data_IF_299279921801
#
_entry.id   IF_299279921801
#
_cell.length_a   1.000
_cell.length_b   1.000
_cell.length_c   1.000
_cell.angle_alpha   90.00
_cell.angle_beta   90.00
_cell.angle_gamma   90.00
#
_symmetry.space_group_name_H-M   'P 1'
#
loop_
_entity.id
_entity.type
_entity.pdbx_description
1 polymer ?
#
# COMPACT_ATOMS: atom_id res chain seq x y z
N UNK A 1 -4.19 9.17 0.33
CA UNK A 1 -3.63 8.76 1.35
C UNK A 1 -2.81 8.06 1.64
N UNK A 2 -1.61 8.24 2.22
CA UNK A 2 -0.67 7.33 2.79
C UNK A 2 -0.38 7.23 3.97
N UNK A 3 -0.89 5.66 4.55
CA UNK A 3 -0.79 5.53 5.89
C UNK A 3 -0.08 4.42 6.13
N UNK A 4 0.47 4.26 7.10
CA UNK A 4 1.49 3.56 7.46
C UNK A 4 1.48 3.34 9.17
N UNK A 5 1.42 2.23 10.29
CA UNK A 5 1.60 2.44 11.76
C UNK A 5 3.19 3.19 12.37
N UNK A 6 4.21 3.00 11.62
CA UNK A 6 5.10 3.51 12.05
C UNK A 6 5.51 4.71 11.29
N UNK A 7 6.13 6.18 12.65
CA UNK A 7 5.46 7.33 12.61
C UNK A 7 6.36 7.96 11.24
N UNK A 8 8.05 6.95 11.60
CA UNK A 8 9.63 6.95 10.88
C UNK A 8 9.36 6.79 9.31
N UNK A 9 8.11 5.86 8.82
CA UNK A 9 8.00 5.62 7.71
C UNK A 9 6.85 6.49 7.08
N UNK A 10 5.98 7.20 7.61
CA UNK A 10 4.81 8.37 7.17
C UNK A 10 6.03 9.79 6.77
N UNK A 11 7.32 9.78 7.87
CA UNK A 11 7.87 11.14 7.82
C UNK A 11 9.18 10.62 6.42
N UNK A 12 9.34 9.35 6.45
CA UNK A 12 10.35 9.73 5.19
C UNK A 12 9.71 9.16 3.94
N UNK A 13 8.68 8.85 3.78
CA UNK A 13 7.11 8.91 2.40
C UNK A 13 6.86 10.35 2.30
N UNK A 14 6.62 10.91 3.02
CA UNK A 14 6.45 12.59 3.46
C UNK A 14 7.84 13.50 2.76
N UNK A 15 8.65 13.35 3.04
CA UNK A 15 10.17 13.93 2.47
C UNK A 15 10.39 13.22 1.04
N UNK A 16 10.07 12.04 1.11
CA UNK A 16 10.79 11.90 -0.61
C UNK A 16 9.38 12.33 -1.51
N UNK A 17 8.36 12.31 -0.89
CA UNK A 17 7.33 13.04 -1.62
C UNK A 17 7.37 14.63 -2.40
N UNK A 18 7.93 15.13 -0.84
CA UNK A 18 8.40 16.28 -1.24
C UNK A 18 9.76 16.43 -2.18
N UNK A 19 10.72 16.10 -1.55
CA UNK A 19 11.52 15.81 -3.23
C UNK A 19 11.37 15.65 -4.57
N UNK A 20 10.05 14.99 -4.79
CA UNK A 20 9.52 14.49 -5.66
C UNK A 20 8.50 15.30 -6.31
N UNK A 21 8.18 16.32 -5.80
CA UNK A 21 6.79 17.37 -6.26
C UNK A 21 5.91 16.94 -6.20
N UNK A 22 5.51 16.04 -5.33
CA UNK A 22 3.95 15.25 -5.00
C UNK A 22 3.24 16.51 -3.98
N UNK A 23 2.26 16.85 -4.87
CA UNK A 23 1.46 17.95 -3.90
C UNK A 23 0.37 17.16 -3.62
N UNK A 24 -0.45 15.97 -4.25
CA UNK A 24 -1.55 15.70 -4.12
C UNK A 24 -1.76 14.20 -3.27
N UNK A 25 -0.40 14.23 -2.31
CA UNK A 25 -0.41 12.94 -1.44
C UNK A 25 -0.67 13.56 0.09
N UNK A 26 -1.94 12.79 0.88
CA UNK A 26 -1.78 13.15 2.38
C UNK A 26 -0.99 11.54 3.04
N UNK A 27 -0.74 12.07 4.11
CA UNK A 27 -0.26 11.18 4.76
C UNK A 27 -0.87 11.20 6.47
N UNK A 28 -0.97 9.90 7.27
CA UNK A 28 -1.37 9.44 8.74
C UNK A 28 -1.06 8.59 9.05
N UNK A 29 -0.11 8.72 10.14
CA UNK A 29 0.18 7.62 10.80
C UNK A 29 -1.42 7.02 11.51
N UNK A 30 -1.49 5.57 11.33
CA UNK A 30 -2.78 4.95 11.71
C UNK A 30 -1.91 3.01 10.86
N UNK A 31 -2.79 1.84 11.91
CA UNK A 31 -2.04 1.11 11.38
C UNK A 31 -3.66 0.58 10.33
N UNK A 32 -3.50 -0.65 9.52
CA UNK A 32 -4.62 -1.31 8.56
C UNK A 32 -5.50 -1.68 9.39
N UNK A 33 -5.81 -2.28 10.29
CA UNK A 33 -6.96 -2.65 11.40
C UNK A 33 -7.62 -1.38 12.32
N UNK A 34 -7.36 -0.07 12.11
CA UNK A 34 -8.27 0.37 12.85
C UNK A 34 -8.05 1.85 12.11
N UNK A 35 -9.01 2.20 10.64
CA UNK A 35 -8.60 2.97 9.63
C UNK A 35 -9.41 4.07 10.26
N UNK A 36 -8.79 5.64 10.82
CA UNK A 36 -9.58 6.66 11.12
C UNK A 36 -10.32 7.53 10.10
N UNK A 37 -11.11 6.74 8.87
CA UNK A 37 -11.54 7.14 7.81
C UNK A 37 -13.23 6.98 7.90
N UNK A 38 -14.00 7.65 7.29
CA UNK A 38 -15.06 7.53 7.40
C UNK A 38 -15.71 6.43 6.41
N UNK A 39 -16.78 5.24 6.07
CA UNK A 39 -16.81 4.63 5.41
C UNK A 39 -17.34 5.13 4.09
N UNK A 40 -16.70 4.38 2.97
CA UNK A 40 -17.16 4.75 1.91
C UNK A 40 -16.48 5.88 1.39
N UNK A 41 -15.24 6.35 1.69
CA UNK A 41 -14.22 7.85 1.58
C UNK A 41 -13.97 7.45 0.39
N UNK A 42 -13.13 6.07 -0.06
CA UNK A 42 -12.09 6.19 -1.33
C UNK A 42 -12.56 5.65 -2.28
N UNK A 43 -11.84 5.38 -3.54
CA UNK A 43 -12.48 4.55 -4.64
C UNK A 43 -11.61 3.60 -4.70
N UNK A 44 -9.86 3.48 -4.07
CA UNK A 44 -9.06 2.54 -4.44
C UNK A 44 -8.41 1.97 -2.83
N UNK A 45 -8.21 1.39 -2.23
CA UNK A 45 -7.49 0.71 -1.66
C UNK A 45 -5.94 -0.16 -2.03
N UNK A 46 -4.94 -0.01 -1.91
CA UNK A 46 -4.11 -0.78 -2.73
C UNK A 46 -2.58 -0.62 -1.41
N UNK A 47 -2.28 -2.12 -1.19
CA UNK A 47 -1.13 -2.72 -0.38
C UNK A 47 -0.32 -3.38 -0.52
N UNK A 48 1.01 -2.50 -1.01
CA UNK A 48 2.13 -3.70 -1.27
C UNK A 48 3.18 -4.30 -0.30
N UNK A 49 3.21 -5.30 -0.40
CA UNK A 49 3.79 -6.37 0.61
C UNK A 49 3.70 -5.83 1.77
N UNK A 50 2.32 -5.38 2.26
CA UNK A 50 1.77 -5.29 3.73
C UNK A 50 0.62 -6.07 4.00
N UNK A 51 0.22 -6.89 3.50
CA UNK A 51 -1.01 -7.81 3.71
C UNK A 51 -0.61 -8.86 4.85
N UNK A 52 0.38 -9.28 4.11
CA UNK A 52 1.44 -10.09 4.82
C UNK A 52 2.22 -9.87 6.52
N UNK A 53 2.13 -8.71 6.63
CA UNK A 53 2.97 -8.09 7.85
C UNK A 53 1.98 -7.65 8.72
N UNK A 54 0.85 -7.26 8.46
CA UNK A 54 -0.35 -6.86 9.60
C UNK A 54 -0.69 -7.34 10.44
N UNK A 55 -0.37 -6.74 11.34
CA UNK A 55 -1.04 -7.47 13.01
C UNK A 55 -2.20 -8.34 13.50
N UNK A 56 -3.18 -7.76 12.60
CA UNK A 56 -4.41 -8.67 11.83
C UNK A 56 -5.29 -8.27 10.31
N UNK A 57 -4.37 -9.50 9.58
CA UNK A 57 -4.78 -9.32 8.46
C UNK A 57 -6.10 -9.56 7.89
N UNK A 58 -7.38 -10.05 8.87
CA UNK A 58 -8.55 -10.02 8.28
C UNK A 58 -8.92 -8.64 9.05
N UNK A 59 -8.79 -7.99 10.14
CA UNK A 59 -9.53 -6.64 10.14
C UNK A 59 -8.94 -6.03 9.17
N UNK A 60 -7.72 -6.12 9.20
CA UNK A 60 -6.86 -4.53 8.11
C UNK A 60 -8.27 -4.89 6.88
N UNK A 61 -8.29 -5.95 6.12
CA UNK A 61 -8.98 -6.12 5.06
C UNK A 61 -10.38 -6.02 4.94
N UNK A 62 -11.06 -5.99 6.50
CA UNK A 62 -12.40 -5.28 6.37
C UNK A 62 -12.49 -3.67 6.58
N UNK A 63 -11.55 -3.28 7.47
CA UNK A 63 -11.13 -1.62 7.41
C UNK A 63 -10.95 -1.19 5.77
N UNK A 64 -10.39 -1.72 5.30
CA UNK A 64 -10.01 -1.38 4.07
C UNK A 64 -11.18 -1.66 3.40
N UNK A 65 -11.73 -2.52 3.37
CA UNK A 65 -13.62 -2.41 2.45
C UNK A 65 -14.55 -1.82 3.17
N UNK A 66 -14.32 -1.18 4.48
CA UNK A 66 -15.12 -0.53 5.49
C UNK A 66 -15.23 1.04 4.20
N UNK A 67 -14.10 1.36 4.84
CA UNK A 67 -13.22 3.16 3.47
C UNK A 67 -13.55 3.29 2.20
N UNK A 68 -13.52 2.02 1.58
CA UNK A 68 -14.22 2.41 -0.30
C UNK A 68 -15.43 2.02 -0.10
N UNK A 69 -15.76 2.75 -1.37
CA UNK A 69 -17.04 2.75 -1.91
C UNK A 69 -17.83 1.70 -1.98
N UNK A 70 -18.37 1.11 -2.55
CA UNK A 70 -19.44 0.32 -3.12
C UNK A 70 -18.97 -0.61 -4.31
N UNK A 71 -18.62 0.66 -5.25
CA UNK A 71 -18.48 0.07 -6.65
C UNK A 71 -16.19 0.35 -6.55
N UNK A 72 -15.73 0.41 -5.31
CA UNK A 72 -14.08 0.79 -5.29
C UNK A 72 -13.64 -0.70 -5.43
N UNK A 73 -11.90 -0.37 -5.33
CA UNK A 73 -11.32 -1.86 -5.61
C UNK A 73 -10.46 -1.26 -4.48
N UNK A 74 -10.21 -3.03 -4.07
CA UNK A 74 -9.03 -3.29 -3.21
C UNK A 74 -7.73 -3.94 -3.68
N UNK A 75 -6.82 -3.35 -3.89
CA UNK A 75 -5.79 -4.73 -4.27
C UNK A 75 -4.76 -5.01 -3.51
N UNK A 76 -4.23 -6.41 -3.16
CA UNK A 76 -3.20 -6.37 -2.68
C UNK A 76 -2.14 -6.96 -3.16
N UNK A 77 -0.50 -7.07 -3.60
CA UNK A 77 0.34 -7.37 -3.50
C UNK A 77 0.73 -8.43 -2.62
N UNK A 78 1.28 -9.56 -2.23
CA UNK A 78 2.07 -10.55 -1.37
C UNK A 78 2.55 -11.48 -2.24
N UNK A 79 3.79 -12.10 -1.07
CA UNK A 79 4.51 -13.21 -1.51
C UNK A 79 3.45 -14.55 -1.70
N UNK A 80 3.84 -14.77 -2.83
CA UNK A 80 3.62 -16.84 -2.97
C UNK A 80 4.36 -17.26 -2.94
N UNK A 81 3.78 -18.89 -2.60
CA UNK A 81 5.00 -19.60 -2.67
C UNK A 81 5.29 -19.43 -4.42
N UNK A 82 6.80 -19.92 -4.15
CA UNK A 82 7.85 -20.31 -5.87
C UNK A 82 7.34 -21.69 -5.42
N UNK A 83 6.71 -22.24 -6.67
CA UNK A 83 6.44 -23.17 -7.14
C UNK A 83 8.02 -23.88 -8.04
N UNK A 84 9.00 -24.37 -7.37
CA UNK A 84 10.31 -24.66 -8.26
C UNK A 84 9.84 -25.83 -9.20
N UNK A 85 10.01 -24.89 -10.47
CA UNK A 85 9.86 -26.05 -11.83
C UNK A 85 11.24 -25.88 -12.19
N UNK A 86 11.86 -27.27 -12.09
CA UNK A 86 13.23 -27.59 -12.33
C UNK A 86 13.26 -28.00 -13.95
N UNK A 87 13.92 -26.51 -15.05
CA UNK A 87 13.74 -26.77 -16.19
C UNK A 87 14.03 -25.47 -16.96
N UNK A 88 15.06 -24.84 -17.20
CA UNK A 88 15.29 -24.11 -18.25
C UNK A 88 15.39 -22.56 -18.02
N UNK A 89 16.06 -21.66 -17.28
CA UNK A 89 16.10 -20.34 -17.33
C UNK A 89 16.26 -19.57 -18.93
N UNK A 90 14.64 -19.30 -18.74
CA UNK A 90 15.04 -18.36 -20.02
C UNK A 90 14.52 -17.18 -18.84
N UNK A 91 14.94 -16.10 -19.10
CA UNK A 91 14.76 -14.81 -18.32
C UNK A 91 13.49 -14.31 -19.40
N UNK A 92 12.38 -14.56 -19.15
CA UNK A 92 11.31 -13.76 -20.29
C UNK A 92 9.97 -14.14 -19.52
N UNK A 93 9.57 -13.08 -18.40
CA UNK A 93 8.12 -12.68 -18.24
C UNK A 93 7.82 -13.30 -16.81
N UNK A 94 8.11 -12.14 -16.28
CA UNK A 94 7.58 -11.43 -14.92
C UNK A 94 7.95 -10.21 -13.83
N UNK A 95 8.43 -9.32 -15.17
CA UNK A 95 8.70 -7.78 -14.28
C UNK A 95 8.08 -6.67 -15.50
N UNK A 96 6.45 -6.73 -15.02
CA UNK A 96 5.65 -5.32 -15.62
C UNK A 96 4.83 -4.99 -14.34
N UNK A 97 5.24 -4.98 -13.28
CA UNK A 97 4.16 -3.99 -12.44
C UNK A 97 5.04 -2.72 -12.11
N UNK A 98 4.15 -1.89 -12.66
CA UNK A 98 4.99 -0.83 -12.67
C UNK A 98 4.94 0.48 -11.72
N UNK A 99 5.78 1.07 -11.53
CA UNK A 99 6.09 1.97 -10.10
C UNK A 99 6.72 1.59 -9.39
N UNK A 100 8.21 1.49 -9.20
CA UNK A 100 8.98 1.54 -8.20
C UNK A 100 9.26 3.19 -8.11
N UNK A 101 8.64 3.37 -6.68
CA UNK A 101 9.84 4.23 -5.61
C UNK A 101 10.30 2.85 -5.00
N UNK A 102 11.18 2.79 -5.52
CA UNK A 102 12.37 2.20 -4.77
C UNK A 102 13.22 3.10 -3.93
N UNK A 103 12.98 3.48 -2.66
CA UNK A 103 13.60 4.06 -2.17
C UNK A 103 14.62 2.91 -1.66
N UNK A 104 15.68 3.72 -2.74
CA UNK A 104 17.48 2.92 -2.67
C UNK A 104 17.70 3.37 -1.65
N UNK A 105 18.21 3.09 -0.02
CA UNK A 105 18.77 3.63 0.92
C UNK A 105 18.34 2.78 2.05
N UNK A 106 19.43 1.49 2.54
CA UNK A 106 19.02 0.51 3.66
C UNK A 106 17.71 -0.15 3.77
N UNK A 107 18.01 -1.37 4.02
CA UNK A 107 17.11 -2.58 4.41
C UNK A 107 16.46 -2.20 6.08
N UNK A 108 16.18 -1.43 5.95
CA UNK A 108 14.93 -1.77 7.33
C UNK A 108 14.11 -2.09 6.48
N UNK A 109 12.90 -3.29 7.77
CA UNK A 109 12.37 -4.38 7.19
C UNK A 109 10.72 -3.67 7.65
N UNK A 110 9.91 -4.30 6.74
CA UNK A 110 8.93 -4.03 5.52
C UNK A 110 7.77 -3.23 6.53
N UNK A 111 7.47 -2.38 5.45
CA UNK A 111 6.52 -1.16 5.57
C UNK A 111 4.86 -2.34 5.98
N UNK A 112 4.07 -1.90 6.99
CA UNK A 112 2.72 -1.91 6.72
C UNK A 112 1.82 -0.70 5.73
N UNK A 113 2.67 -0.35 4.89
CA UNK A 113 2.04 0.48 4.10
C UNK A 113 0.98 0.22 3.40
N UNK A 114 -0.58 0.86 3.52
CA UNK A 114 -1.58 1.20 2.95
C UNK A 114 -2.05 2.30 2.32
N UNK A 115 -2.20 2.57 0.85
CA UNK A 115 -2.31 3.90 0.21
C UNK A 115 -3.81 3.57 -0.16
N UNK A 116 -4.65 4.37 0.52
CA UNK A 116 -6.27 4.71 0.16
C UNK A 116 -6.10 5.79 -0.68
N UNK A 117 -6.67 5.44 -1.82
CA UNK A 117 -6.66 6.88 -2.86
C UNK A 117 -8.25 6.95 -3.25
N UNK A 118 -8.86 8.49 -3.39
CA UNK A 118 -9.68 8.89 -3.24
C UNK A 118 -9.55 10.15 -4.26
N UNK A 119 -10.48 11.00 -5.25
CA UNK A 119 -10.89 11.84 -5.68
C UNK A 119 -11.95 12.14 -5.45
N UNK A 120 -11.82 13.65 -4.21
CA UNK A 120 -12.29 14.58 -3.58
C UNK A 120 -13.74 14.35 -4.64
N UNK A 121 -14.98 13.57 -3.90
CA UNK A 121 -16.09 14.02 -4.72
C UNK A 121 -16.51 15.46 -5.35
N UNK A 122 -16.26 15.76 -6.34
CA UNK A 122 -17.02 17.28 -6.77
C UNK A 122 -18.10 17.54 -6.42
N UNK A 123 -17.70 18.81 -4.90
CA UNK A 123 -19.51 18.89 -4.45
C UNK A 123 -19.63 20.50 -5.21
#
# INVERSE_FOLDING_TARGET
MYTDPVAGMVETTQEEAGRRGLTNIHFRQCSADDLPFADRTFDAAVGRLSAMVFVDPVAAVREALRVIRQDGYVSFVVWGRTRARSTTSNKAGCYRCGAEILCRGNNEFPAQALIVSGRKAAV
#
